data_IF_650803715822
#
_entry.id   IF_650803715822
#
_cell.length_a   1.000
_cell.length_b   1.000
_cell.length_c   1.000
_cell.angle_alpha   90.00
_cell.angle_beta   90.00
_cell.angle_gamma   90.00
#
_symmetry.space_group_name_H-M   'P 1'
#
loop_
_entity.id
_entity.type
_entity.pdbx_description
1 polymer ?
#
# COMPACT_ATOMS: atom_id res chain seq x y z
N UNK A 1 6.07 -28.81 -2.01
CA UNK A 1 5.02 -27.89 -1.41
C UNK A 1 3.71 -28.30 -0.81
N UNK A 2 3.28 -28.78 -0.18
CA UNK A 2 2.47 -29.51 0.19
C UNK A 2 0.82 -28.09 0.35
N UNK A 3 0.26 -28.09 -0.60
CA UNK A 3 -0.46 -27.16 -0.46
C UNK A 3 -2.01 -26.52 0.57
N UNK A 4 -2.27 -27.80 1.00
CA UNK A 4 -2.20 -28.10 2.43
C UNK A 4 -1.73 -27.43 3.50
N UNK A 5 -0.95 -26.95 3.33
CA UNK A 5 0.07 -26.41 4.63
C UNK A 5 -0.55 -24.42 4.46
N UNK A 6 -0.62 -23.83 3.46
CA UNK A 6 -0.69 -22.77 3.53
C UNK A 6 -2.06 -22.51 4.23
N UNK A 7 -3.00 -22.64 4.19
CA UNK A 7 -4.37 -22.24 4.35
C UNK A 7 -4.12 -22.32 5.93
N UNK A 8 -3.23 -23.28 6.49
CA UNK A 8 -2.62 -23.26 8.18
C UNK A 8 -1.89 -22.02 8.54
N UNK A 9 -1.36 -21.47 7.77
CA UNK A 9 -0.41 -20.25 7.73
C UNK A 9 -1.43 -18.51 7.73
N UNK A 10 -2.85 -19.00 7.10
CA UNK A 10 -3.31 -17.50 7.19
C UNK A 10 -4.20 -16.96 8.81
N UNK A 11 -3.96 -15.79 8.88
CA UNK A 11 -3.88 -15.05 9.83
C UNK A 11 -5.37 -14.28 9.45
N UNK A 12 -6.26 -14.11 9.74
CA UNK A 12 -7.52 -13.69 9.96
C UNK A 12 -7.93 -12.76 11.02
N UNK A 13 -8.06 -10.90 10.26
CA UNK A 13 -8.42 -9.91 10.96
C UNK A 13 -10.06 -9.99 10.99
N UNK A 14 -10.81 -10.29 12.18
CA UNK A 14 -11.87 -10.59 12.35
C UNK A 14 -12.14 -9.20 12.44
N UNK A 15 -11.89 -8.06 12.64
CA UNK A 15 -13.26 -6.56 12.19
C UNK A 15 -12.49 -6.77 10.38
N UNK A 16 -12.57 -7.02 9.44
CA UNK A 16 -12.22 -6.43 8.32
C UNK A 16 -12.28 -7.58 7.36
N UNK A 17 -12.24 -8.92 8.24
CA UNK A 17 -12.54 -9.95 7.23
C UNK A 17 -11.41 -10.56 6.34
N UNK A 18 -10.01 -10.06 6.06
CA UNK A 18 -9.12 -10.17 5.23
C UNK A 18 -8.41 -11.18 5.64
N UNK A 19 -8.11 -11.90 4.67
CA UNK A 19 -7.16 -13.11 5.59
C UNK A 19 -5.78 -12.68 4.50
N UNK A 20 -4.74 -12.34 5.48
CA UNK A 20 -3.32 -12.48 4.87
C UNK A 20 -2.44 -13.84 5.68
N UNK A 21 -1.57 -13.90 4.26
CA UNK A 21 -1.04 -15.18 4.54
C UNK A 21 0.57 -14.18 4.37
N UNK A 22 1.66 -14.22 5.49
CA UNK A 22 2.45 -13.79 5.62
C UNK A 22 3.64 -14.11 5.47
N UNK A 23 4.22 -13.66 4.32
CA UNK A 23 5.66 -14.48 3.75
C UNK A 23 6.75 -14.72 4.76
N UNK A 24 6.64 -16.17 4.64
CA UNK A 24 7.18 -16.42 5.46
C UNK A 24 8.57 -17.12 5.14
N UNK A 25 9.64 -15.75 4.83
CA UNK A 25 10.94 -16.55 4.86
C UNK A 25 11.90 -17.51 5.89
N UNK A 26 11.20 -18.38 6.63
CA UNK A 26 12.49 -19.15 6.93
C UNK A 26 13.47 -19.85 6.18
N UNK A 27 14.63 -18.83 6.75
CA UNK A 27 16.07 -19.43 6.12
C UNK A 27 16.74 -18.14 4.97
N UNK A 28 18.10 -18.68 4.74
CA UNK A 28 18.33 -18.07 3.48
C UNK A 28 17.84 -18.36 2.02
N UNK A 29 16.71 -17.80 1.93
CA UNK A 29 16.59 -18.04 0.30
C UNK A 29 17.39 -17.01 -0.50
N UNK A 30 18.24 -17.60 -1.38
CA UNK A 30 19.01 -17.06 -2.11
C UNK A 30 18.61 -16.36 -3.02
N UNK A 31 17.42 -17.36 -3.64
CA UNK A 31 16.90 -17.15 -5.10
C UNK A 31 15.24 -17.01 -4.81
N UNK A 32 15.04 -15.82 -4.00
CA UNK A 32 12.87 -15.93 -3.63
C UNK A 32 12.37 -15.49 -5.19
N UNK A 33 13.22 -15.45 -6.49
CA UNK A 33 12.28 -15.20 -7.50
C UNK A 33 12.56 -16.71 -8.44
N UNK A 34 12.96 -18.05 -7.89
CA UNK A 34 12.78 -19.12 -8.11
C UNK A 34 11.48 -19.78 -7.42
N UNK A 35 11.35 -19.44 -6.05
CA UNK A 35 10.28 -19.54 -5.75
C UNK A 35 8.80 -18.78 -5.91
N UNK A 36 9.07 -17.59 -6.21
CA UNK A 36 7.86 -17.03 -7.28
C UNK A 36 7.29 -17.33 -7.98
N UNK A 37 8.42 -18.02 -9.09
CA UNK A 37 7.94 -18.38 -10.40
C UNK A 37 7.68 -20.29 -10.49
N UNK A 38 7.82 -20.62 -9.32
CA UNK A 38 7.83 -21.84 -9.26
C UNK A 38 6.43 -22.60 -9.60
N UNK A 39 6.26 -24.21 -9.75
CA UNK A 39 4.99 -24.70 -10.08
C UNK A 39 4.35 -24.90 -9.07
N UNK A 40 4.69 -24.72 -7.94
CA UNK A 40 4.32 -24.65 -6.05
C UNK A 40 3.73 -23.08 -5.82
N UNK A 41 4.38 -22.42 -6.48
CA UNK A 41 3.36 -21.05 -6.33
C UNK A 41 2.29 -20.94 -7.30
N UNK A 42 2.35 -21.37 -8.70
CA UNK A 42 1.42 -21.34 -9.52
C UNK A 42 -0.12 -22.49 -8.82
N UNK A 43 0.33 -23.55 -8.17
CA UNK A 43 -0.87 -24.18 -7.49
C UNK A 43 -1.19 -23.41 -6.37
N UNK A 44 -0.10 -22.49 -5.70
CA UNK A 44 -1.28 -21.86 -4.87
C UNK A 44 -1.51 -21.05 -5.05
N UNK A 45 -1.95 -19.86 -6.04
CA UNK A 45 -2.52 -19.23 -6.54
C UNK A 45 -4.04 -19.85 -7.34
N UNK A 46 -3.51 -20.99 -7.96
CA UNK A 46 -5.14 -21.37 -8.37
C UNK A 46 -5.69 -21.97 -7.16
N UNK A 47 -5.33 -22.31 -6.27
CA UNK A 47 -5.52 -22.87 -5.20
C UNK A 47 -6.74 -21.76 -4.33
N UNK A 48 -6.21 -20.31 -4.28
CA UNK A 48 -6.33 -19.47 -3.29
C UNK A 48 -7.73 -18.45 -4.61
N UNK A 49 -7.32 -19.04 -5.88
CA UNK A 49 -8.70 -18.48 -6.59
C UNK A 49 -9.71 -19.39 -5.95
N UNK A 50 -9.77 -20.68 -6.01
CA UNK A 50 -11.41 -20.91 -5.30
C UNK A 50 -11.88 -20.74 -4.18
N UNK A 51 -11.04 -19.95 -3.31
CA UNK A 51 -11.53 -19.46 -2.02
C UNK A 51 -11.71 -17.80 -1.82
N UNK A 52 -10.92 -17.10 -2.61
CA UNK A 52 -11.18 -16.00 -2.60
C UNK A 52 -11.72 -14.91 -3.55
N UNK A 53 -12.17 -13.80 -3.99
CA UNK A 53 -12.78 -12.88 -4.87
C UNK A 53 -11.30 -12.50 -5.06
N UNK A 54 -10.54 -11.71 -4.35
CA UNK A 54 -9.32 -11.26 -4.83
C UNK A 54 -8.40 -11.36 -3.65
N UNK A 55 -7.34 -11.53 -4.54
CA UNK A 55 -5.73 -11.90 -4.56
C UNK A 55 -4.76 -11.08 -4.31
N UNK A 56 -4.79 -10.38 -3.36
CA UNK A 56 -3.50 -8.86 -3.13
C UNK A 56 -1.89 -9.75 -3.16
N UNK A 57 -1.08 -9.55 -3.81
CA UNK A 57 0.17 -9.72 -3.41
C UNK A 57 1.04 -7.98 -3.29
N UNK A 58 1.80 -8.04 -2.38
CA UNK A 58 2.65 -6.90 -2.03
C UNK A 58 4.09 -7.57 -2.77
N UNK A 59 4.42 -6.95 -3.49
CA UNK A 59 5.66 -7.35 -4.36
C UNK A 59 6.63 -6.30 -3.86
N UNK A 60 7.87 -6.84 -4.18
CA UNK A 60 9.46 -6.04 -3.84
C UNK A 60 9.45 -4.72 -4.54
N UNK A 61 9.76 -3.51 -4.92
CA UNK A 61 10.20 -2.30 -5.76
C UNK A 61 10.44 -3.17 -7.01
N UNK A 62 10.14 -2.57 -8.63
CA UNK A 62 10.13 -3.52 -9.71
C UNK A 62 11.80 -3.35 -10.37
N UNK A 63 12.01 -2.30 -9.93
CA UNK A 63 13.53 -2.17 -10.57
C UNK A 63 14.50 -2.58 -10.27
N UNK A 64 15.07 -2.86 -9.31
CA UNK A 64 16.41 -3.62 -8.38
C UNK A 64 16.20 -4.98 -8.02
N UNK A 65 14.75 -5.60 -7.99
CA UNK A 65 14.34 -6.97 -7.70
C UNK A 65 13.40 -7.24 -9.15
N UNK A 66 14.45 -8.69 -9.57
CA UNK A 66 13.19 -9.49 -10.18
C UNK A 66 11.99 -10.58 -10.10
N UNK A 67 11.73 -10.27 -8.40
CA UNK A 67 10.65 -11.12 -7.71
C UNK A 67 9.39 -10.48 -8.47
N UNK A 68 9.34 -9.18 -8.48
CA UNK A 68 8.07 -9.01 -9.72
C UNK A 68 8.14 -9.39 -10.93
N UNK A 69 8.56 -9.72 -11.31
CA UNK A 69 8.26 -10.29 -12.84
C UNK A 69 8.62 -11.71 -12.80
N UNK A 70 9.00 -12.47 -11.95
CA UNK A 70 9.14 -13.85 -11.63
C UNK A 70 7.06 -14.07 -11.36
N UNK A 71 6.83 -12.95 -10.65
CA UNK A 71 5.33 -13.58 -10.47
C UNK A 71 4.70 -12.86 -11.40
N UNK A 72 4.95 -12.06 -12.02
CA UNK A 72 4.22 -11.55 -13.13
C UNK A 72 3.22 -12.39 -14.06
N UNK A 73 3.65 -13.56 -14.06
CA UNK A 73 2.97 -14.93 -15.14
C UNK A 73 1.70 -15.03 -14.35
N UNK A 74 1.27 -14.96 -12.79
CA UNK A 74 0.64 -15.54 -12.20
C UNK A 74 -0.27 -14.65 -11.85
N UNK A 75 -0.01 -13.35 -12.22
CA UNK A 75 -0.88 -12.20 -12.25
C UNK A 75 -2.20 -11.69 -13.21
N UNK A 76 -3.01 -11.22 -13.07
CA UNK A 76 -4.51 -11.11 -13.80
C UNK A 76 -4.09 -9.83 -14.16
N UNK A 77 -3.42 -8.35 -13.06
CA UNK A 77 -2.94 -7.18 -13.65
C UNK A 77 -2.13 -7.04 -11.94
N UNK A 78 -1.43 -5.28 -13.02
CA UNK A 78 -0.42 -5.03 -11.64
C UNK A 78 -1.19 -3.60 -11.96
N UNK A 79 -0.80 -3.49 -10.20
CA UNK A 79 -1.08 -1.49 -9.66
C UNK A 79 0.60 -1.27 -9.57
N UNK A 80 1.22 -0.18 -10.02
CA UNK A 80 2.18 0.05 -10.04
C UNK A 80 2.26 1.81 -8.75
N UNK A 81 2.97 1.18 -7.75
CA UNK A 81 2.85 2.18 -6.34
C UNK A 81 3.67 3.00 -6.70
N UNK A 82 3.92 4.49 -6.90
CA UNK A 82 4.94 4.98 -7.25
C UNK A 82 4.45 6.33 -5.64
N UNK A 83 6.21 6.74 -4.78
CA UNK A 83 6.20 7.42 -4.08
C UNK A 83 6.27 8.78 -4.66
N UNK A 84 5.38 10.02 -4.86
CA UNK A 84 5.27 11.60 -4.86
C UNK A 84 6.24 11.98 -4.58
N UNK A 85 6.75 13.13 -5.14
CA UNK A 85 8.08 13.83 -5.00
C UNK A 85 9.41 13.30 -4.75
N UNK A 86 9.20 12.15 -4.89
CA UNK A 86 10.54 11.45 -4.57
C UNK A 86 11.13 9.96 -5.55
N UNK A 87 9.97 9.66 -6.40
CA UNK A 87 9.83 8.98 -7.60
C UNK A 87 10.34 9.53 -8.77
N UNK A 88 11.12 10.10 -9.88
CA UNK A 88 11.19 10.65 -11.12
C UNK A 88 10.32 9.60 -11.97
N UNK A 89 9.22 10.75 -12.72
CA UNK A 89 8.52 10.20 -14.05
C UNK A 89 9.32 9.46 -15.13
N UNK A 90 10.70 10.13 -14.96
CA UNK A 90 11.27 9.46 -16.44
C UNK A 90 11.92 7.89 -15.87
N UNK A 91 12.07 7.49 -14.91
CA UNK A 91 12.17 6.16 -14.38
C UNK A 91 11.35 5.61 -14.39
N UNK A 92 9.67 6.13 -13.78
CA UNK A 92 8.75 4.86 -13.87
C UNK A 92 8.68 4.27 -15.51
N UNK A 93 8.62 5.58 -16.78
CA UNK A 93 8.43 5.60 -17.90
C UNK A 93 9.69 4.32 -18.34
N UNK A 94 11.09 4.38 -18.50
CA UNK A 94 11.96 4.04 -18.53
C UNK A 94 11.68 2.35 -18.10
N UNK A 95 11.45 2.19 -16.73
CA UNK A 95 11.29 0.56 -16.29
C UNK A 95 10.13 0.31 -17.01
N UNK A 96 8.83 0.98 -17.27
CA UNK A 96 7.83 -0.31 -17.85
C UNK A 96 8.08 -0.45 -19.24
N UNK A 97 8.82 0.29 -19.90
CA UNK A 97 9.34 0.67 -21.22
C UNK A 97 10.32 -0.80 -21.49
N UNK A 98 11.00 -0.87 -20.60
CA UNK A 98 11.60 -1.52 -20.57
C UNK A 98 11.48 -3.23 -20.11
N UNK A 99 9.95 -3.43 -19.73
CA UNK A 99 9.47 -4.58 -19.17
C UNK A 99 8.41 -4.78 -20.18
N UNK A 100 8.29 -5.03 -21.47
CA UNK A 100 6.55 -4.74 -21.89
C UNK A 100 5.46 -5.82 -21.79
N UNK A 101 5.86 -6.85 -21.38
CA UNK A 101 5.13 -8.13 -20.60
C UNK A 101 5.10 -7.93 -18.96
N UNK A 102 5.34 -6.88 -18.47
CA UNK A 102 4.57 -5.95 -17.18
C UNK A 102 3.73 -5.05 -17.48
N UNK A 103 4.23 -4.24 -18.21
CA UNK A 103 3.25 -3.19 -18.63
C UNK A 103 1.89 -3.08 -19.26
N UNK A 104 2.05 -4.32 -20.14
CA UNK A 104 0.57 -4.80 -21.16
C UNK A 104 -0.23 -5.29 -20.18
N UNK A 105 0.39 -5.87 -18.66
CA UNK A 105 -0.53 -5.91 -17.32
C UNK A 105 -0.79 -5.35 -16.47
N UNK A 106 -0.17 -3.73 -16.78
CA UNK A 106 -0.19 -2.59 -15.66
C UNK A 106 -1.62 -1.88 -15.90
N UNK A 107 -2.93 -2.04 -14.58
CA UNK A 107 -4.15 -1.28 -14.75
C UNK A 107 -3.93 0.20 -14.56
N UNK A 108 -3.24 0.49 -13.70
CA UNK A 108 -2.96 1.57 -13.47
C UNK A 108 -1.40 2.11 -12.30
N UNK A 109 -1.44 3.20 -12.25
CA UNK A 109 -0.58 3.81 -11.39
C UNK A 109 -0.80 4.37 -10.21
N UNK A 110 -0.51 4.12 -8.97
CA UNK A 110 -0.64 4.99 -7.80
C UNK A 110 -0.14 5.51 -7.16
N UNK A 111 -0.17 6.93 -6.90
CA UNK A 111 0.64 7.92 -5.91
C UNK A 111 0.53 7.88 -4.49
N UNK A 112 1.51 7.08 -4.05
CA UNK A 112 1.61 7.32 -2.49
C UNK A 112 2.16 8.35 -1.72
N UNK A 113 2.17 8.62 -0.68
CA UNK A 113 2.61 9.78 0.33
C UNK A 113 2.42 10.98 -0.33
N UNK A 114 1.04 11.23 -1.18
CA UNK A 114 1.00 12.64 -1.45
C UNK A 114 0.79 13.32 -0.09
N UNK A 115 1.30 15.07 -0.66
CA UNK A 115 1.10 16.08 0.32
C UNK A 115 -0.01 16.74 -0.38
N UNK A 116 -1.29 16.50 0.62
CA UNK A 116 -2.29 17.58 -0.15
C UNK A 116 -2.06 18.58 -0.17
N UNK A 117 -1.13 19.65 0.96
CA UNK A 117 -1.42 21.11 0.69
C UNK A 117 0.21 21.26 -0.35
N UNK A 118 0.79 20.68 -1.26
CA UNK A 118 1.55 20.90 -2.04
C UNK A 118 0.82 20.78 -3.62
N UNK A 119 -0.20 19.72 -3.77
CA UNK A 119 -1.32 19.81 -4.48
C UNK A 119 -1.19 21.67 -5.48
N UNK A 120 -1.87 22.42 -4.96
CA UNK A 120 -1.72 23.67 -5.80
C UNK A 120 -0.38 23.97 -6.59
N UNK A 121 0.40 23.77 -5.64
CA UNK A 121 1.34 24.13 -6.67
C UNK A 121 2.18 23.93 -7.95
N UNK A 122 1.71 22.52 -8.16
CA UNK A 122 1.34 21.77 -9.62
C UNK A 122 0.62 22.25 -10.63
N UNK A 123 -0.26 23.30 -10.41
CA UNK A 123 -1.36 24.04 -10.98
C UNK A 123 -1.70 23.64 -12.78
N UNK A 124 -1.60 22.25 -12.99
CA UNK A 124 -2.39 21.75 -13.99
C UNK A 124 -3.43 21.18 -13.89
N UNK A 125 -3.95 21.07 -12.61
CA UNK A 125 -5.29 20.08 -12.53
C UNK A 125 -6.46 21.26 -12.24
N UNK A 126 -6.92 22.19 -12.79
CA UNK A 126 -7.63 22.78 -12.64
C UNK A 126 -9.30 22.49 -12.01
N UNK A 127 -9.39 21.30 -11.52
CA UNK A 127 -10.34 20.94 -11.20
C UNK A 127 -10.48 20.14 -10.47
N UNK A 128 -8.97 19.82 -9.65
CA UNK A 128 -8.51 18.94 -8.62
C UNK A 128 -9.10 19.38 -7.41
N UNK A 129 -9.00 21.10 -6.56
CA UNK A 129 -9.24 21.82 -5.98
C UNK A 129 -10.66 21.38 -5.18
N UNK A 130 -11.53 21.74 -6.10
CA UNK A 130 -13.08 21.00 -5.92
C UNK A 130 -13.18 19.40 -5.92
N UNK A 131 -12.47 18.36 -5.76
CA UNK A 131 -12.14 17.47 -5.73
C UNK A 131 -11.62 16.52 -4.19
N UNK A 132 -10.85 17.76 -3.92
CA UNK A 132 -9.73 17.51 -2.64
C UNK A 132 -10.74 18.61 -1.54
N UNK A 133 -11.32 19.42 -1.42
CA UNK A 133 -12.12 19.81 -0.55
C UNK A 133 -13.22 19.03 -0.25
N UNK A 134 -13.60 18.46 -1.54
CA UNK A 134 -14.90 17.52 -1.50
C UNK A 134 -14.49 16.05 -0.51
N UNK A 135 -13.58 15.79 -1.13
CA UNK A 135 -13.07 14.33 -0.30
C UNK A 135 -12.00 14.98 1.15
N UNK A 136 -11.42 15.56 0.96
CA UNK A 136 -10.72 16.04 2.29
C UNK A 136 -11.94 15.69 3.22
N UNK A 137 -12.83 15.60 4.02
CA UNK A 137 -13.27 14.86 4.94
C UNK A 137 -13.43 13.50 5.52
N UNK A 138 -13.28 13.11 4.08
CA UNK A 138 -12.91 11.45 4.08
C UNK A 138 -11.89 11.14 4.48
N UNK A 139 -10.36 12.12 4.14
CA UNK A 139 -9.14 11.46 4.94
C UNK A 139 -8.99 12.02 5.97
N UNK A 140 -9.49 12.90 6.76
CA UNK A 140 -9.24 13.35 7.80
C UNK A 140 -9.83 12.88 9.34
N UNK A 141 -10.61 12.31 8.83
CA UNK A 141 -11.15 11.36 10.11
C UNK A 141 -10.73 10.40 10.81
N UNK A 142 -9.47 9.75 10.39
CA UNK A 142 -8.84 8.67 10.95
C UNK A 142 -7.45 8.83 11.54
N UNK A 143 -7.39 9.60 11.56
CA UNK A 143 -5.66 10.24 12.36
C UNK A 143 -5.66 11.40 13.24
N UNK A 144 -6.69 11.80 13.69
CA UNK A 144 -6.35 12.50 15.27
C UNK A 144 -6.75 11.29 16.13
N UNK A 145 -5.29 11.36 17.04
CA UNK A 145 -5.78 11.27 18.66
C UNK A 145 -6.22 11.60 19.08
N UNK A 146 -7.87 11.61 20.05
CA UNK A 146 -8.47 12.24 20.62
C UNK A 146 -7.78 13.03 21.45
N UNK A 147 -7.43 14.38 21.18
CA UNK A 147 -6.93 15.28 22.81
C UNK A 147 -7.48 15.10 23.77
N UNK A 148 -6.52 14.60 24.90
CA UNK A 148 -7.12 14.55 26.22
C UNK A 148 -7.44 16.14 26.60
N UNK A 149 -8.85 15.99 26.90
CA UNK A 149 -9.49 16.89 27.66
C UNK A 149 -8.60 17.91 28.54
N UNK A 150 -8.77 19.03 27.71
CA UNK A 150 -8.25 20.43 28.83
C UNK A 150 -8.81 20.32 30.10
N UNK A 151 -8.70 19.91 31.55
CA UNK A 151 -9.29 20.37 32.91
C UNK A 151 -9.36 22.04 32.63
N UNK A 152 -10.20 22.61 32.92
CA UNK A 152 -10.24 24.09 33.78
C UNK A 152 -9.36 24.56 34.34
N UNK A 153 -8.38 25.22 34.46
CA UNK A 153 -7.54 26.29 34.87
C UNK A 153 -8.80 27.18 35.64
N UNK A 154 -8.98 26.72 37.25
CA UNK A 154 -9.35 27.57 38.11
C UNK A 154 -8.12 28.65 38.23
N UNK A 155 -8.77 30.11 38.12
CA UNK A 155 -7.99 31.16 38.49
C UNK A 155 -8.19 31.37 40.43
N UNK A 156 -7.20 31.08 40.77
CA UNK A 156 -7.01 32.08 41.79
C UNK A 156 -6.87 33.38 41.92
N UNK A 157 -7.97 33.66 42.23
CA UNK A 157 -8.22 35.04 42.94
C UNK A 157 -7.19 35.43 43.95
N UNK A 158 -6.22 36.52 43.44
CA UNK A 158 -5.49 37.28 44.91
C UNK A 158 -6.02 38.05 45.53
N UNK A 159 -6.20 38.61 46.62
CA UNK A 159 -6.81 39.67 47.38
C UNK A 159 -5.97 40.88 47.17
N UNK A 160 -6.57 42.07 47.56
CA UNK A 160 -5.79 43.43 47.56
C UNK A 160 -5.35 43.26 48.96
N UNK A 161 -4.16 44.07 49.21
CA UNK A 161 -3.35 44.12 50.44
C UNK A 161 -3.84 45.91 50.99
N UNK A 162 -4.36 45.89 51.37
CA UNK A 162 -4.54 47.82 52.41
C UNK A 162 -3.87 47.42 53.54
N UNK A 163 -3.02 48.91 53.75
CA UNK A 163 -2.87 49.98 53.43
C UNK A 163 -1.51 50.67 53.73
#
# INVERSE_FOLDING_TARGET
MDTRSWRSMLKFDRRTKLAILPGMVRGHFSHTSEALSSAGMGRLIQDARSVFDYIIVDLPPLGPVVDAKAFAPFADGLVVVVEWGSTPRALVRAMLASEPAIAEKVLGVVLNKVQLDALPRYGAFGSSEQFLTKYASYYIDERQPKAAGNAPVTKKATAPADP
#
